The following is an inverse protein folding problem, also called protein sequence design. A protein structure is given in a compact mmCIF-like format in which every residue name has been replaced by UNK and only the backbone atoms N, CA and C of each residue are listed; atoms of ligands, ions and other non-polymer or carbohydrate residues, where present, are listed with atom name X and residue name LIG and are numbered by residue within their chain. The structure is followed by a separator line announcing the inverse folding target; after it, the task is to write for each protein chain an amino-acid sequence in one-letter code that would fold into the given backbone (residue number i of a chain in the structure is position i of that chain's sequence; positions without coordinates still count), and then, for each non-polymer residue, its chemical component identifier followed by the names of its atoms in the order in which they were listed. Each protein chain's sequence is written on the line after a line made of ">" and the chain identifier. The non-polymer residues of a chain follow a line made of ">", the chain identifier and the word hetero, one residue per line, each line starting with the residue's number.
data_IF_328151323755
#
_entry.id   IF_328151323755
#
_cell.length_a   1.000
_cell.length_b   1.000
_cell.length_c   1.000
_cell.angle_alpha   90.00
_cell.angle_beta   90.00
_cell.angle_gamma   90.00
#
_symmetry.space_group_name_H-M   'P 1'
#
loop_
_entity.id
_entity.type
_entity.pdbx_description
1 polymer ?
#
# COMPACT_ATOMS: atom_id res chain seq x y z
N UNK A 1 -45.48 -28.41 23.03
CA UNK A 1 -44.02 -28.79 23.53
C UNK A 1 -43.76 -29.05 21.79
N UNK A 2 -43.02 -27.57 21.03
CA UNK A 2 -41.68 -28.15 20.03
C UNK A 2 -41.39 -26.78 19.96
N UNK A 3 -40.19 -26.63 20.88
CA UNK A 3 -39.17 -25.39 20.63
C UNK A 3 -38.41 -25.77 19.55
N UNK A 4 -38.65 -24.96 18.16
CA UNK A 4 -37.62 -25.02 16.73
C UNK A 4 -37.83 -23.40 16.78
N UNK A 5 -37.06 -22.93 17.83
CA UNK A 5 -36.52 -21.90 18.18
C UNK A 5 -35.68 -21.05 16.84
N UNK A 6 -36.01 -19.97 16.53
CA UNK A 6 -35.45 -18.82 15.84
C UNK A 6 -33.71 -19.45 16.02
N UNK A 7 -33.01 -20.12 14.96
CA UNK A 7 -32.10 -19.44 14.53
C UNK A 7 -31.64 -17.98 14.02
N UNK A 8 -31.61 -17.21 15.39
CA UNK A 8 -30.85 -16.08 15.79
C UNK A 8 -29.70 -16.28 15.45
N UNK A 9 -29.30 -15.88 13.67
CA UNK A 9 -27.85 -15.60 13.70
C UNK A 9 -27.26 -14.46 14.71
N UNK A 10 -27.18 -14.96 15.97
CA UNK A 10 -26.49 -13.97 16.80
C UNK A 10 -25.02 -12.93 15.69
N UNK A 11 -25.76 -11.90 15.77
CA UNK A 11 -24.63 -11.17 14.97
C UNK A 11 -23.77 -10.57 15.79
N UNK A 12 -22.49 -11.53 15.98
CA UNK A 12 -21.05 -11.52 16.50
C UNK A 12 -21.23 -9.52 16.38
N UNK A 13 -21.75 -8.91 16.62
CA UNK A 13 -21.49 -7.48 17.19
C UNK A 13 -20.38 -7.59 17.71
N UNK A 14 -18.62 -7.95 17.71
CA UNK A 14 -17.28 -7.64 17.84
C UNK A 14 -17.41 -6.13 17.57
N UNK A 15 -16.78 -5.49 18.19
CA UNK A 15 -16.81 -4.33 18.33
C UNK A 15 -16.01 -4.01 16.60
N UNK A 16 -16.83 -3.67 15.93
CA UNK A 16 -15.99 -3.32 14.43
C UNK A 16 -14.39 -2.87 14.34
N UNK A 17 -13.65 -3.80 13.64
CA UNK A 17 -12.24 -3.66 13.24
C UNK A 17 -11.81 -2.52 13.07
N UNK A 18 -11.39 -1.75 14.08
CA UNK A 18 -10.87 -0.30 13.62
C UNK A 18 -9.72 -0.36 12.75
N UNK A 19 -10.22 0.90 11.34
CA UNK A 19 -9.16 0.45 10.28
C UNK A 19 -10.02 0.13 8.90
N UNK A 20 -11.00 0.47 8.69
CA UNK A 20 -12.23 0.15 7.87
C UNK A 20 -12.54 0.59 6.83
N UNK A 21 -11.96 -0.27 5.65
CA UNK A 21 -12.52 -0.19 4.13
C UNK A 21 -13.52 -0.73 4.37
N UNK A 22 -14.42 -0.91 2.90
CA UNK A 22 -15.56 -1.70 2.26
C UNK A 22 -15.08 -2.59 2.18
N UNK A 23 -15.82 -4.19 2.95
CA UNK A 23 -15.01 -5.53 2.60
C UNK A 23 -15.19 -5.83 0.92
N UNK A 24 -14.03 -6.33 0.42
CA UNK A 24 -14.04 -6.46 -1.20
C UNK A 24 -13.78 -7.52 -0.89
N UNK A 25 -14.45 -9.22 -1.77
CA UNK A 25 -14.34 -10.69 -2.04
C UNK A 25 -13.10 -10.46 -2.68
N UNK A 26 -12.19 -11.10 -2.75
CA UNK A 26 -11.58 -11.85 -4.06
C UNK A 26 -10.99 -13.00 -4.22
N UNK A 27 -11.13 -13.71 -5.56
CA UNK A 27 -10.77 -15.31 -5.37
C UNK A 27 -9.06 -14.76 -5.84
N UNK A 28 -8.24 -15.30 -5.06
CA UNK A 28 -6.52 -15.37 -5.56
C UNK A 28 -6.37 -16.91 -6.03
N UNK A 29 -5.72 -17.01 -6.72
CA UNK A 29 -4.88 -18.12 -7.04
C UNK A 29 -4.00 -18.72 -5.99
N UNK A 30 -3.76 -19.89 -6.19
CA UNK A 30 -2.42 -20.68 -4.79
C UNK A 30 -0.86 -19.71 -5.25
N UNK A 31 -0.75 -19.50 -6.47
CA UNK A 31 0.42 -19.25 -6.74
C UNK A 31 0.44 -17.29 -6.45
N UNK A 32 -0.97 -16.79 -6.34
CA UNK A 32 -0.61 -15.35 -5.80
C UNK A 32 -0.72 -15.42 -3.99
N UNK A 33 -1.48 -16.28 -3.14
CA UNK A 33 -1.57 -16.49 -2.00
C UNK A 33 -0.17 -16.39 -1.40
N UNK A 34 0.84 -17.65 -1.74
CA UNK A 34 1.97 -18.08 -1.19
C UNK A 34 2.67 -16.67 -1.13
N UNK A 35 3.19 -15.82 -1.97
CA UNK A 35 3.84 -14.52 -1.53
C UNK A 35 3.05 -13.44 -0.47
N UNK A 36 1.74 -13.88 -1.06
CA UNK A 36 1.33 -12.70 0.53
C UNK A 36 1.43 -13.75 2.10
N UNK A 37 1.14 -14.39 2.04
CA UNK A 37 1.52 -15.05 3.33
C UNK A 37 2.89 -15.21 3.61
N UNK A 38 4.12 -15.52 2.63
CA UNK A 38 5.11 -15.03 2.93
C UNK A 38 5.55 -13.51 3.78
N UNK A 39 4.42 -12.35 2.90
CA UNK A 39 4.61 -11.39 3.62
C UNK A 39 3.74 -11.00 4.75
N UNK A 40 3.05 -11.46 5.04
CA UNK A 40 2.29 -11.36 6.13
C UNK A 40 3.19 -12.08 7.45
N UNK A 41 3.71 -13.18 7.20
CA UNK A 41 5.05 -13.91 8.17
C UNK A 41 5.76 -13.08 8.17
N UNK A 42 6.58 -12.50 7.24
CA UNK A 42 7.72 -12.10 7.31
C UNK A 42 7.47 -10.37 8.02
N UNK A 43 7.03 -9.65 8.06
CA UNK A 43 6.44 -8.46 8.31
C UNK A 43 5.66 -8.55 9.55
N UNK A 44 5.24 -9.74 9.99
CA UNK A 44 3.76 -9.98 11.15
C UNK A 44 3.29 -9.08 11.06
N UNK A 45 2.41 -9.00 9.94
CA UNK A 45 0.93 -8.38 9.65
C UNK A 45 -0.18 -9.15 9.61
N UNK A 46 -1.48 -8.67 9.17
CA UNK A 46 -2.47 -9.43 8.89
C UNK A 46 -2.23 -9.41 7.41
N UNK A 47 -2.95 -10.52 7.03
CA UNK A 47 -2.97 -11.40 5.42
C UNK A 47 -3.81 -10.03 4.97
N UNK A 48 -4.54 -9.37 5.18
CA UNK A 48 -5.41 -8.11 4.32
C UNK A 48 -4.95 -7.20 4.45
N UNK A 49 -3.61 -6.98 5.44
CA UNK A 49 -2.65 -5.89 5.32
C UNK A 49 -1.44 -5.70 4.33
N UNK A 50 -1.45 -7.10 4.22
CA UNK A 50 -0.08 -8.05 3.46
C UNK A 50 -0.98 -7.34 2.03
N UNK A 51 -2.42 -7.50 1.89
CA UNK A 51 -2.77 -7.67 0.64
C UNK A 51 -2.50 -5.92 0.16
N UNK A 52 -3.08 -4.98 1.22
CA UNK A 52 -3.11 -3.84 0.68
C UNK A 52 -1.63 -3.39 0.29
N UNK A 53 -0.18 -3.50 1.30
CA UNK A 53 0.49 -3.04 1.45
C UNK A 53 1.38 -3.34 -0.03
N UNK A 54 0.68 -4.57 -0.67
CA UNK A 54 1.24 -5.02 -2.07
C UNK A 54 0.56 -4.63 -2.97
N UNK A 55 -1.15 -4.09 -2.80
CA UNK A 55 -1.55 -3.55 -3.89
C UNK A 55 -0.99 -1.84 -3.98
N UNK A 56 -0.82 -1.28 -3.12
CA UNK A 56 -0.05 0.24 -2.91
C UNK A 56 1.09 0.24 -3.24
N UNK A 57 1.91 -0.24 -3.59
CA UNK A 57 3.12 -0.45 -3.73
C UNK A 57 3.02 -0.96 -4.90
N UNK A 58 2.30 -1.58 -6.23
CA UNK A 58 2.22 -1.91 -7.02
C UNK A 58 1.46 -0.90 -8.14
N UNK A 59 0.93 -0.17 -7.39
CA UNK A 59 0.21 1.04 -7.72
C UNK A 59 1.36 2.09 -8.33
N UNK A 60 2.15 2.32 -6.65
CA UNK A 60 3.10 3.26 -6.88
C UNK A 60 4.38 2.80 -7.62
N UNK A 61 4.12 1.77 -8.03
CA UNK A 61 5.47 0.74 -9.05
C UNK A 61 5.26 1.37 -10.28
N UNK A 62 3.29 1.42 -10.78
CA UNK A 62 3.15 1.39 -12.01
C UNK A 62 2.96 3.16 -12.23
N UNK A 63 2.58 4.33 -11.56
CA UNK A 63 2.76 5.87 -11.49
C UNK A 63 4.72 6.08 -11.54
N UNK A 64 5.34 5.25 -11.16
CA UNK A 64 6.63 5.53 -11.19
C UNK A 64 6.97 5.07 -12.62
N UNK A 65 6.82 3.59 -13.18
CA UNK A 65 7.12 3.64 -14.86
C UNK A 65 6.37 4.43 -15.78
N UNK A 66 5.70 4.54 -15.63
CA UNK A 66 4.92 5.90 -16.61
C UNK A 66 5.35 6.78 -16.58
N UNK A 67 6.12 7.73 -15.61
CA UNK A 67 6.85 8.81 -15.03
C UNK A 67 8.34 8.28 -16.26
N UNK A 68 8.84 7.56 -15.53
CA UNK A 68 10.04 7.09 -15.93
C UNK A 68 10.36 7.03 -17.94
N UNK A 69 9.03 5.94 -18.23
CA UNK A 69 9.03 5.91 -19.63
C UNK A 69 8.74 7.49 -20.24
N UNK A 70 8.07 8.03 -19.47
CA UNK A 70 8.01 9.82 -20.23
C UNK A 70 8.92 10.85 -20.32
N UNK A 71 9.42 10.17 -19.12
CA UNK A 71 11.20 11.01 -19.34
C UNK A 71 12.00 10.49 -20.12
N UNK A 72 12.07 8.96 -20.49
CA UNK A 72 13.64 8.41 -21.40
C UNK A 72 12.80 8.63 -22.84
N UNK A 73 11.60 8.58 -22.89
CA UNK A 73 10.96 9.09 -24.51
C UNK A 73 11.21 10.72 -24.75
N UNK A 74 10.97 11.54 -24.05
CA UNK A 74 11.01 13.10 -24.51
C UNK A 74 12.49 13.15 -24.79
N UNK A 75 13.19 12.66 -22.97
CA UNK A 75 14.58 13.37 -23.30
C UNK A 75 15.38 12.39 -24.21
N UNK A 76 15.07 11.64 -24.28
CA UNK A 76 15.85 10.72 -25.40
C UNK A 76 15.33 11.24 -26.98
N UNK A 77 14.58 11.99 -26.97
CA UNK A 77 14.35 12.94 -28.25
C UNK A 77 15.04 14.11 -28.24
N UNK A 78 15.36 14.96 -27.03
CA UNK A 78 15.62 15.92 -27.15
C UNK A 78 17.00 15.52 -26.95
N UNK A 79 17.98 14.88 -27.13
CA UNK A 79 19.75 14.46 -26.75
C UNK A 79 19.44 14.08 -28.35
N UNK A 80 18.52 13.58 -28.95
CA UNK A 80 18.76 13.05 -30.46
C UNK A 80 18.29 14.33 -31.56
N UNK A 81 18.21 15.50 -30.67
CA UNK A 81 18.07 17.06 -31.64
C UNK A 81 16.47 17.33 -32.09
N UNK A 82 15.65 16.64 -31.77
CA UNK A 82 14.03 16.24 -32.43
C UNK A 82 13.66 17.32 -31.41
N UNK A 83 13.07 18.51 -31.90
CA UNK A 83 11.98 19.71 -31.32
C UNK A 83 11.00 19.31 -30.42
N UNK A 84 11.27 19.46 -29.78
CA UNK A 84 10.05 19.38 -28.33
C UNK A 84 9.20 20.48 -28.29
N UNK A 85 7.95 20.04 -28.82
CA UNK A 85 6.87 20.93 -28.17
C UNK A 85 6.65 21.60 -26.98
N UNK A 86 6.23 22.62 -26.21
CA UNK A 86 5.87 22.88 -24.83
C UNK A 86 5.01 21.99 -24.37
N UNK A 87 4.15 21.15 -25.18
CA UNK A 87 3.28 19.96 -24.28
C UNK A 87 3.92 19.19 -23.67
N UNK A 88 5.12 18.62 -24.73
CA UNK A 88 6.13 17.55 -23.96
C UNK A 88 7.04 18.20 -23.04
N UNK A 89 7.43 19.54 -22.92
CA UNK A 89 8.09 19.79 -22.10
C UNK A 89 7.39 19.99 -20.55
N UNK A 90 6.19 20.02 -20.56
CA UNK A 90 5.55 20.44 -19.77
C UNK A 90 5.11 18.50 -18.86
N UNK A 91 4.85 17.57 -20.04
CA UNK A 91 4.88 16.33 -19.31
C UNK A 91 5.87 15.92 -18.87
N UNK A 92 7.27 16.41 -19.29
CA UNK A 92 8.76 15.77 -19.13
C UNK A 92 8.80 16.33 -17.81
N UNK A 93 8.15 17.76 -17.67
CA UNK A 93 8.66 18.01 -16.11
C UNK A 93 7.91 17.68 -14.79
N UNK A 94 6.46 17.26 -15.46
CA UNK A 94 5.86 16.90 -14.36
C UNK A 94 5.74 15.73 -14.04
N UNK A 95 6.56 14.61 -14.66
CA UNK A 95 7.34 13.38 -14.91
C UNK A 95 8.10 13.66 -13.79
N UNK A 96 9.16 14.38 -14.17
CA UNK A 96 10.05 14.47 -13.07
C UNK A 96 9.65 14.72 -11.60
N UNK A 97 8.85 15.94 -11.90
CA UNK A 97 8.14 15.87 -10.05
C UNK A 97 7.64 14.79 -9.43
N UNK A 98 7.05 13.96 -10.59
CA UNK A 98 6.18 12.32 -9.51
C UNK A 98 7.31 11.57 -9.77
N UNK A 99 8.41 11.88 -9.74
CA UNK A 99 9.12 10.64 -9.98
C UNK A 99 10.42 11.03 -8.09
N UNK A 100 10.22 12.44 -8.20
CA UNK A 100 11.03 12.91 -6.93
C UNK A 100 9.88 12.62 -5.54
N UNK A 101 8.26 13.20 -6.11
CA UNK A 101 7.67 12.82 -5.00
C UNK A 101 7.44 11.41 -4.43
N UNK A 102 7.25 10.18 -5.43
CA UNK A 102 7.38 9.06 -4.70
C UNK A 102 8.43 8.73 -4.06
N UNK A 103 9.30 9.23 -3.88
CA UNK A 103 10.24 8.92 -2.78
C UNK A 103 9.90 9.81 -1.69
N UNK A 104 9.87 11.17 -0.89
CA UNK A 104 9.17 11.59 -0.19
C UNK A 104 7.97 10.62 0.87
N UNK A 105 7.10 10.48 -0.19
CA UNK A 105 5.58 10.06 0.58
C UNK A 105 5.75 8.52 0.84
N UNK A 106 6.30 8.16 0.47
CA UNK A 106 6.58 6.04 1.00
C UNK A 106 7.32 6.25 2.07
N UNK A 107 8.29 7.56 2.34
CA UNK A 107 9.15 7.32 3.89
C UNK A 107 8.23 7.64 4.84
N UNK A 108 7.47 8.57 4.58
CA UNK A 108 6.73 9.72 5.45
C UNK A 108 5.21 8.69 5.77
N UNK A 109 5.24 7.99 4.94
CA UNK A 109 4.00 6.93 5.40
C UNK A 109 4.66 5.47 6.05
N UNK A 110 5.56 5.40 6.09
CA UNK A 110 6.98 4.20 6.62
C UNK A 110 6.77 4.60 8.04
N UNK A 111 7.03 6.02 7.98
CA UNK A 111 8.00 6.94 9.43
C UNK A 111 6.58 7.02 10.04
N UNK A 112 5.01 7.50 9.36
CA UNK A 112 4.22 7.70 10.37
C UNK A 112 4.12 5.67 11.14
N UNK A 113 3.57 5.18 10.36
CA UNK A 113 2.91 3.48 10.25
C UNK A 113 4.13 2.80 11.29
N UNK A 114 5.54 3.23 11.52
CA UNK A 114 6.55 2.77 12.49
C UNK A 114 6.82 3.24 13.68
N UNK A 115 6.35 4.89 14.00
CA UNK A 115 5.66 6.00 14.82
C UNK A 115 4.68 5.02 16.04
N UNK A 116 3.49 4.84 14.83
CA UNK A 116 2.41 4.56 15.95
C UNK A 116 2.15 3.24 15.98
N UNK A 117 3.08 2.64 15.13
CA UNK A 117 3.71 0.96 16.21
C UNK A 117 4.56 0.98 16.95
N UNK A 118 5.81 1.61 16.93
CA UNK A 118 6.33 1.73 18.52
C UNK A 118 5.71 2.68 19.50
N UNK A 119 4.80 3.50 19.25
CA UNK A 119 3.63 3.98 20.70
C UNK A 119 2.86 2.36 21.18
N UNK A 120 2.40 2.27 20.32
CA UNK A 120 1.15 0.75 20.31
C UNK A 120 2.12 -0.08 21.50
N UNK A 121 3.36 -0.56 20.68
CA UNK A 121 4.31 -0.95 22.18
C UNK A 121 4.75 -0.33 23.18
N UNK A 122 4.94 0.72 23.67
CA UNK A 122 5.41 1.12 24.33
C UNK A 122 3.75 1.11 25.42
N UNK A 123 2.85 1.33 24.68
CA UNK A 123 1.68 1.37 25.30
C UNK A 123 1.22 -0.34 26.16
N UNK A 124 1.71 -1.29 25.31
CA UNK A 124 1.89 -2.24 25.58
C UNK A 124 3.01 -2.99 26.52
N UNK A 125 3.98 -2.10 27.14
CA UNK A 125 4.78 -2.11 28.39
C UNK A 125 6.20 -2.99 27.71
N UNK A 126 6.37 -3.00 26.11
CA UNK A 126 7.33 -4.12 25.23
C UNK A 126 8.68 -3.46 25.79
N UNK A 127 8.84 -1.99 25.70
CA UNK A 127 9.60 -0.28 25.77
C UNK A 127 9.84 -0.52 26.77
N UNK A 128 9.51 -0.55 27.84
CA UNK A 128 10.80 -0.85 29.48
C UNK A 128 11.99 -1.49 29.38
N UNK A 129 13.19 -0.86 28.68
CA UNK A 129 14.50 -1.43 29.09
C UNK A 129 14.35 -1.30 30.09
N UNK A 130 15.37 -2.18 31.06
CA UNK A 130 15.58 -1.78 32.45
C UNK A 130 16.98 -0.94 32.22
N UNK A 131 16.99 -0.16 33.66
CA UNK A 131 18.27 0.61 33.96
C UNK A 131 19.45 0.27 33.72
#
# INVERSE_FOLDING_TARGET
>A
MNDQEKNDIIKSRGRPATGKGEPVLVRLQPEILGPVDDISSSLEISRPEAVRLLINRGLAFNELSEAIETITHIGGEFLRGVPISNSDQLAFSTAIIKLFETKDDADDDLRASLEEIRNSLADRGYLKGDE
#
